data_IF_566975608398
#
_entry.id   IF_566975608398
#
_cell.length_a   1.000
_cell.length_b   1.000
_cell.length_c   1.000
_cell.angle_alpha   90.00
_cell.angle_beta   90.00
_cell.angle_gamma   90.00
#
_symmetry.space_group_name_H-M   'P 1'
#
loop_
_entity.id
_entity.type
_entity.pdbx_description
1 polymer ?
#
# COMPACT_ATOMS: atom_id res chain seq x y z
N UNK A 1 -3.73 -26.67 -0.72
CA UNK A 1 -3.62 -26.39 -2.03
C UNK A 1 -2.51 -26.37 -2.82
N UNK A 2 -2.28 -26.95 -3.65
CA UNK A 2 -0.70 -27.27 -4.43
C UNK A 2 -0.49 -26.11 -4.99
N UNK A 3 0.86 -25.86 -4.76
CA UNK A 3 1.81 -24.55 -5.31
C UNK A 3 1.22 -24.64 -6.52
N UNK A 4 0.94 -25.03 -7.94
CA UNK A 4 0.41 -25.24 -8.84
C UNK A 4 -0.53 -24.27 -9.43
N UNK A 5 -1.06 -23.44 -8.28
CA UNK A 5 -2.35 -22.79 -8.17
C UNK A 5 -1.85 -21.35 -8.54
N UNK A 6 -1.08 -20.91 -7.58
CA UNK A 6 0.12 -19.95 -7.34
C UNK A 6 1.22 -19.73 -9.28
N UNK A 7 1.54 -20.73 -9.27
CA UNK A 7 2.08 -20.95 -10.27
C UNK A 7 0.97 -20.88 -11.90
N UNK A 8 0.05 -20.72 -11.78
CA UNK A 8 -0.92 -20.26 -13.33
C UNK A 8 -0.82 -18.77 -13.33
N UNK A 9 -0.73 -18.38 -12.33
CA UNK A 9 -0.13 -16.38 -12.24
C UNK A 9 0.59 -16.34 -12.61
N UNK A 10 1.53 -16.80 -12.84
CA UNK A 10 3.27 -16.88 -12.71
C UNK A 10 4.08 -16.57 -14.21
N UNK A 11 3.26 -16.87 -15.91
CA UNK A 11 3.72 -16.77 -16.80
C UNK A 11 3.63 -15.24 -16.66
N UNK A 12 4.61 -14.50 -16.63
CA UNK A 12 5.53 -13.56 -17.49
C UNK A 12 6.55 -12.17 -17.09
N UNK A 13 8.21 -12.50 -17.29
CA UNK A 13 8.76 -11.86 -17.01
C UNK A 13 9.41 -10.25 -17.77
N UNK A 14 9.66 -9.53 -17.27
CA UNK A 14 10.79 -8.34 -18.01
C UNK A 14 10.21 -7.57 -18.64
N UNK A 15 9.33 -6.35 -17.73
CA UNK A 15 9.33 -5.07 -18.69
C UNK A 15 9.74 -3.96 -17.54
N UNK A 16 10.53 -3.17 -18.03
CA UNK A 16 11.08 -2.05 -17.63
C UNK A 16 10.13 -1.02 -16.87
N UNK A 17 10.25 -1.35 -15.34
CA UNK A 17 9.46 -0.25 -14.72
C UNK A 17 9.63 0.94 -14.72
N UNK A 18 8.72 1.53 -15.12
CA UNK A 18 8.99 2.88 -14.71
C UNK A 18 8.64 3.14 -13.40
N UNK A 19 9.51 3.87 -11.91
CA UNK A 19 9.13 3.91 -10.71
C UNK A 19 7.72 4.75 -10.76
N UNK A 20 6.58 3.82 -10.45
CA UNK A 20 5.58 4.99 -10.02
C UNK A 20 5.11 5.41 -8.80
N UNK A 21 4.96 6.12 -8.78
CA UNK A 21 5.31 7.01 -7.63
C UNK A 21 3.78 7.36 -7.10
N UNK A 22 3.49 5.79 -6.17
CA UNK A 22 1.94 6.34 -5.53
C UNK A 22 2.21 6.01 -4.27
N UNK A 23 2.27 7.63 -4.40
CA UNK A 23 2.32 8.40 -3.22
C UNK A 23 1.78 7.61 -1.63
N UNK A 24 2.53 7.06 -0.69
CA UNK A 24 1.72 6.29 0.55
C UNK A 24 1.65 7.16 1.69
N UNK A 25 0.30 7.39 1.78
CA UNK A 25 -0.12 8.66 2.93
C UNK A 25 0.44 7.49 4.55
N UNK A 26 1.34 7.91 5.35
CA UNK A 26 1.35 7.40 6.44
C UNK A 26 -0.07 7.94 7.57
N UNK A 27 -0.46 8.76 7.47
CA UNK A 27 -1.91 9.64 8.23
C UNK A 27 -3.17 8.64 8.03
N UNK A 28 -3.04 8.09 6.79
CA UNK A 28 -4.50 7.41 6.10
C UNK A 28 -5.19 6.60 7.50
N UNK A 29 -6.76 6.72 7.77
CA UNK A 29 -7.11 6.23 8.09
C UNK A 29 -8.20 5.26 7.38
N UNK A 30 -8.30 5.25 6.44
CA UNK A 30 -9.24 4.36 5.81
C UNK A 30 -8.93 3.06 5.50
N UNK A 31 -10.20 2.44 5.86
CA UNK A 31 -9.99 0.58 6.05
C UNK A 31 -10.65 0.32 4.85
N UNK A 32 -10.60 -0.69 4.13
CA UNK A 32 -11.43 -1.37 3.58
C UNK A 32 -11.01 -2.59 3.54
N UNK A 33 -12.01 -3.82 4.17
CA UNK A 33 -11.49 -5.12 4.64
C UNK A 33 -12.68 -6.15 4.21
N UNK A 34 -12.30 -7.28 3.45
CA UNK A 34 -13.42 -8.21 2.35
C UNK A 34 -12.94 -9.39 3.32
N UNK A 35 -14.12 -10.22 3.08
CA UNK A 35 -14.24 -11.52 2.96
C UNK A 35 -14.74 -11.92 1.51
N UNK A 36 -14.52 -13.00 0.79
CA UNK A 36 -15.21 -13.97 -0.56
C UNK A 36 -15.30 -14.93 -0.09
N UNK A 37 -15.96 -16.13 -0.73
CA UNK A 37 -16.14 -16.76 -1.26
C UNK A 37 -16.02 -17.26 -2.72
N UNK A 38 -15.04 -17.55 -3.26
CA UNK A 38 -14.27 -18.13 -4.41
C UNK A 38 -14.54 -19.11 -5.41
N UNK A 39 -15.53 -19.03 -6.52
CA UNK A 39 -15.43 -20.41 -7.38
C UNK A 39 -14.43 -20.13 -8.28
N UNK A 40 -13.99 -21.03 -8.93
CA UNK A 40 -13.36 -21.08 -9.98
C UNK A 40 -13.84 -22.13 -11.23
N UNK A 41 -13.97 -21.96 -12.50
CA UNK A 41 -14.21 -22.30 -13.72
C UNK A 41 -13.78 -23.61 -13.77
N UNK A 42 -12.43 -23.90 -13.23
CA UNK A 42 -12.01 -25.18 -12.75
C UNK A 42 -12.37 -26.13 -11.94
N UNK A 43 -13.68 -26.07 -11.14
CA UNK A 43 -14.41 -26.41 -9.98
C UNK A 43 -13.25 -26.40 -8.51
N UNK A 44 -12.50 -25.51 -8.40
CA UNK A 44 -11.63 -25.14 -7.64
C UNK A 44 -12.93 -24.33 -6.41
N UNK A 45 -12.44 -24.06 -5.25
CA UNK A 45 -13.56 -22.99 -4.21
C UNK A 45 -11.97 -22.78 -3.31
N UNK A 46 -12.00 -21.66 -2.71
CA UNK A 46 -11.42 -21.32 -1.68
C UNK A 46 -12.14 -20.12 -1.39
N UNK A 47 -11.41 -19.41 -0.03
CA UNK A 47 -12.03 -18.52 0.58
C UNK A 47 -10.73 -17.03 0.44
N UNK A 48 -11.07 -16.00 0.44
CA UNK A 48 -10.48 -14.76 0.56
C UNK A 48 -10.71 -13.80 1.38
N UNK A 49 -10.20 -12.90 2.03
CA UNK A 49 -9.76 -11.83 2.59
C UNK A 49 -8.86 -11.18 2.54
N UNK A 50 -9.17 -9.56 2.38
CA UNK A 50 -8.59 -8.65 1.66
C UNK A 50 -8.33 -7.69 2.71
N UNK A 51 -7.41 -6.53 2.75
CA UNK A 51 -6.88 -5.71 3.83
C UNK A 51 -6.81 -4.39 2.74
N UNK A 52 -6.78 -3.23 2.49
CA UNK A 52 -6.46 -2.15 1.91
C UNK A 52 -6.38 -0.91 2.99
N UNK A 53 -5.40 -0.17 2.85
CA UNK A 53 -4.83 0.89 3.65
C UNK A 53 -4.93 1.96 2.52
N UNK A 54 -4.05 2.05 1.57
CA UNK A 54 -3.54 3.04 0.95
C UNK A 54 -3.39 2.10 -0.40
N UNK A 55 -3.03 3.02 -1.42
CA UNK A 55 -2.61 2.59 -2.64
C UNK A 55 -1.25 2.08 -2.62
N UNK A 56 -0.14 2.21 -1.46
CA UNK A 56 0.74 1.41 -1.01
C UNK A 56 0.43 0.57 0.06
N UNK A 57 -0.36 0.05 0.46
CA UNK A 57 -0.66 -0.68 1.81
C UNK A 57 -1.79 -1.61 1.29
N UNK A 58 -1.92 -2.95 0.60
CA UNK A 58 -2.66 -3.74 0.87
C UNK A 58 -2.05 -5.27 0.98
N UNK A 59 -3.08 -6.45 1.04
CA UNK A 59 -2.92 -7.38 1.42
C UNK A 59 -4.21 -8.70 0.93
N UNK A 60 -4.07 -9.36 0.70
CA UNK A 60 -4.97 -10.53 0.33
C UNK A 60 -4.59 -12.06 1.18
N UNK A 61 -5.35 -12.68 1.74
CA UNK A 61 -4.78 -13.86 2.29
C UNK A 61 -5.99 -14.70 1.84
N UNK A 62 -5.60 -16.20 1.14
CA UNK A 62 -6.05 -18.01 1.03
C UNK A 62 -6.50 -18.52 2.22
N UNK A 63 -7.39 -18.56 2.26
CA UNK A 63 -8.14 -19.23 3.64
C UNK A 63 -8.25 -20.87 3.14
N UNK A 64 -7.42 -21.86 3.07
CA UNK A 64 -7.55 -23.36 2.73
C UNK A 64 -6.89 -23.70 4.07
N UNK A 65 -6.20 -25.04 3.66
CA UNK A 65 -5.40 -26.06 4.42
C UNK A 65 -3.85 -25.29 4.74
N UNK A 66 -3.81 -24.29 3.89
CA UNK A 66 -2.58 -23.05 4.03
C UNK A 66 -2.67 -22.08 4.17
N UNK A 67 -2.32 -21.29 4.93
CA UNK A 67 -2.55 -19.79 5.21
C UNK A 67 -1.64 -19.21 4.15
N UNK A 68 -1.92 -18.51 3.21
CA UNK A 68 -1.07 -18.41 1.89
C UNK A 68 -1.55 -16.66 2.01
N UNK A 69 -0.23 -15.76 2.21
CA UNK A 69 -0.50 -14.42 2.21
C UNK A 69 0.38 -13.57 1.13
N UNK A 70 -0.18 -12.31 0.17
CA UNK A 70 0.82 -11.56 -0.66
C UNK A 70 0.15 -10.25 -0.26
N UNK A 71 1.26 -9.61 -0.17
CA UNK A 71 1.06 -8.49 0.26
C UNK A 71 2.21 -7.19 -0.34
N UNK A 72 1.47 -5.78 -0.18
CA UNK A 72 2.39 -4.99 -0.71
C UNK A 72 2.62 -3.37 0.54
N UNK A 73 3.86 -3.20 0.93
CA UNK A 73 3.95 -2.37 1.70
C UNK A 73 4.80 -1.47 0.88
N UNK A 74 4.48 -0.25 0.38
CA UNK A 74 5.30 0.80 -0.64
C UNK A 74 5.67 0.05 -1.57
N UNK A 75 7.34 0.02 -1.46
CA UNK A 75 8.13 -0.17 -2.92
C UNK A 75 8.30 -2.13 -2.78
N UNK A 76 7.51 -2.65 -1.29
CA UNK A 76 8.06 -4.02 -0.83
C UNK A 76 6.84 -5.15 -1.47
N UNK A 77 7.00 -5.56 -2.62
CA UNK A 77 5.87 -6.95 -2.47
C UNK A 77 6.58 -7.98 -1.44
N UNK A 78 5.92 -9.18 -0.52
CA UNK A 78 5.78 -9.97 -0.15
C UNK A 78 4.91 -11.08 0.12
N UNK A 79 5.33 -12.52 0.13
CA UNK A 79 4.83 -13.66 -0.03
C UNK A 79 4.74 -14.14 1.87
N UNK A 80 3.60 -14.97 2.32
CA UNK A 80 4.18 -16.14 3.41
C UNK A 80 3.07 -17.24 3.12
N UNK A 81 3.91 -18.41 2.98
CA UNK A 81 2.79 -19.51 2.84
C UNK A 81 2.90 -20.18 4.48
N UNK A 82 2.25 -20.93 5.28
CA UNK A 82 2.08 -21.08 6.51
C UNK A 82 3.27 -20.84 7.89
N UNK A 83 3.36 -19.51 7.16
CA UNK A 83 4.24 -18.60 8.41
C UNK A 83 5.94 -18.58 7.62
N UNK A 84 5.86 -18.78 6.59
CA UNK A 84 7.12 -18.61 5.89
C UNK A 84 6.98 -17.79 5.09
N UNK A 85 7.90 -16.37 5.10
CA UNK A 85 8.01 -14.96 4.57
C UNK A 85 8.68 -15.08 3.28
N UNK A 86 8.72 -14.58 2.25
CA UNK A 86 9.94 -14.37 1.59
C UNK A 86 9.24 -12.83 0.44
N UNK A 87 10.43 -12.60 -0.21
CA UNK A 87 10.59 -11.26 -1.01
C UNK A 87 9.22 -11.66 -2.26
N UNK A 88 8.79 -10.80 -2.43
CA UNK A 88 7.72 -10.40 -3.48
C UNK A 88 8.30 -10.04 -4.79
N UNK A 89 7.91 -10.64 -5.49
CA UNK A 89 8.45 -9.94 -7.42
C UNK A 89 7.61 -8.81 -7.88
N UNK A 90 7.54 -8.14 -8.37
CA UNK A 90 6.78 -6.73 -8.87
C UNK A 90 5.14 -7.38 -8.91
N UNK A 91 4.92 -8.75 -9.67
CA UNK A 91 3.86 -9.04 -9.97
C UNK A 91 2.90 -9.33 -8.67
N UNK A 92 3.52 -9.83 -7.39
CA UNK A 92 2.77 -9.96 -6.31
C UNK A 92 2.55 -8.75 -5.83
N UNK A 93 3.10 -7.31 -6.19
CA UNK A 93 2.53 -6.37 -5.81
C UNK A 93 1.01 -5.66 -6.34
N UNK A 94 0.91 -6.14 -7.55
CA UNK A 94 0.33 -5.95 -8.79
C UNK A 94 -0.95 -7.10 -8.59
N UNK A 95 -0.59 -8.39 -8.03
CA UNK A 95 -1.38 -9.39 -7.71
C UNK A 95 -2.45 -8.72 -6.47
N UNK A 96 -1.70 -8.22 -5.37
CA UNK A 96 -2.36 -8.00 -4.25
C UNK A 96 -3.40 -6.45 -4.19
N UNK A 97 -3.00 -5.37 -4.88
CA UNK A 97 -3.43 -4.04 -5.38
C UNK A 97 -4.92 -4.94 -6.22
N UNK A 98 -4.64 -5.79 -7.42
CA UNK A 98 -5.50 -6.06 -8.03
C UNK A 98 -7.19 -6.42 -7.58
N UNK A 99 -6.71 -7.58 -6.42
CA UNK A 99 -7.63 -8.12 -5.43
C UNK A 99 -8.22 -7.03 -4.36
N UNK A 100 -8.07 -5.64 -4.76
CA UNK A 100 -8.56 -4.40 -3.67
C UNK A 100 -9.73 -4.24 -4.39
N UNK A 101 -10.88 -4.81 -4.92
CA UNK A 101 -12.14 -4.87 -6.03
C UNK A 101 -12.62 -3.29 -5.71
N UNK A 102 -13.07 -3.49 -3.85
CA UNK A 102 -13.77 -2.29 -3.59
C UNK A 102 -13.01 -1.21 -3.62
N UNK A 103 -11.59 -1.04 -3.31
CA UNK A 103 -10.86 0.02 -3.37
C UNK A 103 -10.52 0.64 -4.59
N UNK A 104 -10.16 -0.22 -5.33
CA UNK A 104 -10.14 0.49 -6.97
C UNK A 104 -11.71 1.02 -7.56
N UNK A 105 -12.37 0.58 -6.85
CA UNK A 105 -13.60 1.04 -7.55
C UNK A 105 -14.39 2.70 -6.67
N UNK A 106 -13.70 2.29 -5.17
CA UNK A 106 -13.94 3.32 -4.64
C UNK A 106 -12.75 4.77 -4.74
N UNK A 107 -12.08 4.15 -5.18
CA UNK A 107 -10.43 5.16 -4.55
C UNK A 107 -10.24 5.39 -6.49
N UNK A 108 -10.78 5.21 -7.42
CA UNK A 108 -10.08 4.64 -8.47
C UNK A 108 -8.79 5.62 -8.68
N UNK A 109 -9.40 6.81 -8.85
CA UNK A 109 -8.43 8.39 -9.20
C UNK A 109 -7.18 8.44 -8.32
N UNK A 110 -6.98 7.73 -6.79
CA UNK A 110 -6.17 7.75 -5.46
C UNK A 110 -5.14 6.33 -6.56
N UNK A 111 -5.57 5.23 -7.55
CA UNK A 111 -4.89 4.12 -7.67
C UNK A 111 -4.58 4.30 -8.96
N UNK A 112 -4.66 5.34 -10.03
CA UNK A 112 -4.55 5.35 -11.48
C UNK A 112 -3.92 6.78 -11.46
N UNK A 113 -2.97 6.97 -12.66
CA UNK A 113 -2.56 8.41 -12.88
C UNK A 113 -3.18 8.44 -14.03
N UNK A 114 -3.04 9.97 -14.62
CA UNK A 114 -3.27 10.22 -15.76
C UNK A 114 -4.55 9.67 -16.21
N UNK A 115 -5.60 10.33 -15.26
CA UNK A 115 -7.45 9.69 -15.53
C UNK A 115 -7.31 10.42 -16.25
N UNK A 116 -8.28 10.33 -17.49
CA UNK A 116 -9.35 10.08 -18.69
C UNK A 116 -10.72 9.92 -19.05
N UNK A 117 -11.17 9.94 -19.56
CA UNK A 117 -12.49 9.05 -20.07
C UNK A 117 -11.76 8.59 -21.48
N UNK A 118 -12.63 7.36 -21.38
CA UNK A 118 -12.49 6.42 -22.46
C UNK A 118 -13.05 6.87 -23.74
N UNK A 119 -12.56 6.16 -25.18
CA UNK A 119 -12.93 6.94 -26.32
C UNK A 119 -14.08 5.63 -26.98
N UNK A 120 -13.54 4.68 -26.75
CA UNK A 120 -15.18 3.50 -26.57
C UNK A 120 -13.94 2.18 -26.14
N UNK A 121 -14.36 1.46 -25.42
CA UNK A 121 -13.91 0.15 -24.83
C UNK A 121 -14.79 -1.37 -24.86
N UNK A 122 -14.35 -2.50 -25.42
CA UNK A 122 -15.13 -3.58 -25.54
C UNK A 122 -15.05 -4.06 -24.12
N UNK A 123 -16.00 -3.80 -23.50
CA UNK A 123 -16.94 -4.53 -22.12
C UNK A 123 -17.60 -5.66 -22.30
N UNK A 124 -17.58 -7.14 -21.94
CA UNK A 124 -18.74 -7.92 -21.93
C UNK A 124 -19.31 -7.78 -23.09
N UNK A 125 -18.78 -7.91 -24.22
CA UNK A 125 -19.18 -8.02 -25.40
C UNK A 125 -19.90 -6.50 -26.00
N UNK A 126 -20.30 -6.12 -24.99
CA UNK A 126 -20.77 -4.00 -25.68
C UNK A 126 -19.46 -3.32 -25.93
N UNK A 127 -20.16 -2.50 -26.59
CA UNK A 127 -19.00 -1.05 -26.55
C UNK A 127 -19.65 -0.24 -25.46
N UNK A 128 -18.21 0.45 -24.48
CA UNK A 128 -18.76 1.23 -23.15
C UNK A 128 -18.13 2.59 -23.30
N UNK A 129 -18.16 3.51 -22.79
CA UNK A 129 -17.42 4.58 -22.22
C UNK A 129 -17.04 4.22 -20.71
N UNK A 130 -16.19 5.11 -20.30
CA UNK A 130 -15.78 5.27 -18.65
C UNK A 130 -14.76 6.28 -18.49
N UNK A 131 -13.92 5.85 -17.87
CA UNK A 131 -12.47 6.46 -17.50
C UNK A 131 -11.35 5.40 -17.38
N UNK A 132 -10.81 5.91 -17.68
CA UNK A 132 -9.17 5.07 -18.03
C UNK A 132 -7.75 5.89 -17.43
N UNK A 133 -6.73 5.26 -16.57
CA UNK A 133 -5.56 5.57 -15.77
C UNK A 133 -4.57 4.79 -16.36
N UNK A 134 -3.12 5.24 -15.78
CA UNK A 134 -2.19 4.81 -16.12
C UNK A 134 -1.75 3.95 -14.70
N UNK A 135 -1.67 2.49 -14.64
CA UNK A 135 -1.89 1.87 -13.25
C UNK A 135 -0.54 1.24 -12.88
N UNK A 136 -0.24 1.80 -11.43
CA UNK A 136 0.97 1.33 -11.01
C UNK A 136 1.76 0.52 -10.75
N UNK A 137 1.29 -0.98 -11.26
CA UNK A 137 1.83 -2.21 -11.42
C UNK A 137 2.12 -2.48 -13.16
N UNK A 138 1.59 -1.52 -14.12
CA UNK A 138 1.83 -1.20 -15.39
C UNK A 138 0.28 -1.68 -16.31
N UNK A 139 0.35 -1.16 -17.00
CA UNK A 139 -0.88 -1.37 -18.08
C UNK A 139 -1.88 0.18 -18.00
N UNK A 140 -2.97 -0.05 -18.21
CA UNK A 140 -3.99 0.69 -17.93
C UNK A 140 -4.88 0.08 -17.55
N UNK A 141 -5.75 0.72 -16.38
CA UNK A 141 -6.94 0.19 -15.31
C UNK A 141 -8.04 1.09 -16.20
N UNK A 142 -8.97 0.57 -16.14
CA UNK A 142 -10.36 1.25 -16.93
C UNK A 142 -11.39 1.33 -15.55
N UNK A 143 -12.03 1.94 -15.48
CA UNK A 143 -13.30 1.94 -14.43
C UNK A 143 -14.73 2.13 -15.95
N UNK A 144 -15.77 1.07 -16.21
CA UNK A 144 -16.08 1.12 -16.96
C UNK A 144 -17.74 1.95 -16.44
N UNK A 145 -18.42 2.89 -17.15
CA UNK A 145 -19.84 3.11 -16.85
C UNK A 145 -20.53 1.97 -17.22
N UNK A 146 -21.80 1.94 -15.87
CA UNK A 146 -23.14 0.88 -15.53
C UNK A 146 -24.32 1.58 -16.28
N UNK A 147 -24.97 1.60 -15.64
CA UNK A 147 -26.52 1.22 -15.33
C UNK A 147 -26.88 2.83 -14.89
N UNK A 148 -25.76 3.41 -13.75
CA UNK A 148 -25.77 4.56 -13.15
C UNK A 148 -24.18 5.00 -12.64
N UNK A 149 -24.28 6.30 -12.16
CA UNK A 149 -23.20 6.29 -12.01
C UNK A 149 -22.66 5.56 -10.09
N UNK A 150 -23.34 5.56 -9.94
CA UNK A 150 -23.47 4.73 -8.29
C UNK A 150 -23.37 3.23 -8.56
N UNK A 151 -23.27 2.70 -10.09
CA UNK A 151 -23.37 1.57 -9.96
C UNK A 151 -22.42 1.06 -11.42
N UNK A 152 -20.77 1.06 -11.52
CA UNK A 152 -20.63 1.01 -12.48
C UNK A 152 -20.57 -0.30 -13.23
N UNK A 153 -20.30 -0.96 -14.25
CA UNK A 153 -20.52 -1.95 -15.19
C UNK A 153 -19.03 -3.19 -14.31
N UNK A 154 -18.38 -2.61 -14.28
CA UNK A 154 -17.02 -3.66 -14.18
C UNK A 154 -15.53 -2.54 -14.02
N UNK A 155 -14.32 -3.04 -13.84
CA UNK A 155 -12.86 -3.18 -13.72
C UNK A 155 -12.93 -3.53 -15.38
N UNK A 156 -11.46 -3.03 -16.05
CA UNK A 156 -10.77 -3.67 -16.90
C UNK A 156 -9.35 -3.36 -16.98
N UNK A 157 -8.78 -4.22 -16.57
CA UNK A 157 -6.97 -4.28 -17.03
C UNK A 157 -6.47 -4.54 -18.26
N UNK A 158 -5.65 -3.95 -19.19
CA UNK A 158 -4.71 -4.04 -19.79
C UNK A 158 -3.41 -4.15 -19.53
N UNK A 159 -2.89 -5.29 -19.52
CA UNK A 159 -0.94 -5.37 -19.67
C UNK A 159 -0.74 -4.97 -20.64
N UNK A 160 0.88 -4.57 -20.45
CA UNK A 160 1.43 -4.30 -21.45
C UNK A 160 1.63 -4.94 -22.65
N UNK A 161 1.53 -6.27 -22.30
CA UNK A 161 1.98 -7.55 -22.95
C UNK A 161 0.38 -8.14 -23.96
N UNK A 162 -0.49 -7.17 -23.36
CA UNK A 162 -2.06 -7.63 -24.35
C UNK A 162 -2.67 -8.72 -23.05
N UNK A 163 -2.39 -8.99 -22.16
CA UNK A 163 -3.45 -9.65 -21.11
C UNK A 163 -4.40 -8.80 -20.87
N UNK A 164 -5.48 -9.58 -21.08
CA UNK A 164 -6.97 -8.18 -20.72
C UNK A 164 -7.28 -9.37 -19.01
N UNK A 165 -8.02 -8.34 -18.23
CA UNK A 165 -8.01 -9.07 -16.77
C UNK A 165 -9.72 -8.26 -16.69
N UNK A 166 -10.91 -8.78 -17.23
CA UNK A 166 -12.63 -8.24 -17.17
C UNK A 166 -13.12 -8.80 -15.62
N UNK A 167 -13.20 -7.62 -14.70
CA UNK A 167 -14.04 -8.19 -13.37
C UNK A 167 -15.57 -7.37 -13.87
N UNK A 168 -16.45 -7.93 -13.60
CA UNK A 168 -17.84 -7.92 -13.82
C UNK A 168 -18.53 -7.51 -12.23
N UNK A 169 -19.93 -6.63 -12.18
CA UNK A 169 -19.43 -6.30 -11.11
C UNK A 169 -21.36 -6.77 -11.44
N UNK A 170 -21.75 -7.10 -10.08
CA UNK A 170 -23.10 -7.45 -10.11
C UNK A 170 -23.95 -7.47 -8.57
N UNK A 171 -25.05 -7.62 -8.07
CA UNK A 171 -25.49 -7.45 -6.96
C UNK A 171 -25.16 -6.64 -6.16
N UNK A 172 -25.67 -5.53 -6.64
CA UNK A 172 -25.52 -4.32 -5.78
C UNK A 172 -26.20 -4.31 -4.55
N UNK A 173 -25.80 -3.87 -3.43
CA UNK A 173 -26.23 -3.16 -2.05
C UNK A 173 -25.79 -2.39 -1.16
N UNK A 174 -26.27 -1.59 -1.03
CA UNK A 174 -26.40 -0.16 0.04
C UNK A 174 -25.49 -0.30 1.32
N UNK A 175 -24.37 -0.17 1.39
CA UNK A 175 -23.52 0.21 2.63
C UNK A 175 -22.68 1.48 2.64
N UNK A 176 -23.01 1.99 4.35
CA UNK A 176 -22.31 3.72 4.67
C UNK A 176 -22.79 4.46 3.20
N UNK A 177 -24.20 4.49 3.07
CA UNK A 177 -24.48 5.11 1.77
C UNK A 177 -23.78 5.54 0.61
N UNK A 178 -23.03 4.32 0.01
CA UNK A 178 -22.20 3.37 -1.06
C UNK A 178 -22.46 1.98 -1.23
N UNK A 179 -23.47 2.41 -2.87
CA UNK A 179 -23.30 1.43 -3.45
C UNK A 179 -22.03 0.09 -3.96
N UNK A 180 -22.46 -0.78 -3.62
CA UNK A 180 -21.06 -1.61 -3.56
C UNK A 180 -21.34 -3.32 -4.30
N UNK A 181 -20.84 -3.79 -5.04
CA UNK A 181 -20.61 -4.77 -5.63
C UNK A 181 -20.45 -6.22 -4.39
N UNK A 182 -21.32 -6.92 -4.52
CA UNK A 182 -21.25 -8.46 -3.36
C UNK A 182 -21.12 -9.43 -4.60
N UNK A 183 -21.15 -9.61 -5.65
CA UNK A 183 -20.80 -10.24 -6.81
C UNK A 183 -19.78 -10.03 -7.62
N UNK A 184 -18.83 -10.08 -8.04
CA UNK A 184 -18.01 -9.61 -8.77
C UNK A 184 -17.34 -11.06 -9.26
N UNK A 185 -17.29 -11.19 -10.97
CA UNK A 185 -16.77 -12.41 -11.73
C UNK A 185 -15.15 -11.61 -12.28
N UNK A 186 -14.16 -12.57 -12.25
CA UNK A 186 -12.79 -12.15 -12.75
C UNK A 186 -13.28 -12.93 -13.62
N UNK A 187 -12.44 -12.68 -14.64
CA UNK A 187 -11.93 -13.39 -16.05
C UNK A 187 -10.74 -12.74 -16.43
N UNK A 188 -9.81 -14.03 -16.38
CA UNK A 188 -8.39 -13.41 -16.74
C UNK A 188 -7.81 -14.24 -18.26
N UNK A 189 -8.87 -14.57 -19.40
CA UNK A 189 -8.31 -15.11 -20.27
C UNK A 189 -8.36 -16.03 -20.16
N UNK A 190 -8.72 -16.90 -19.53
CA UNK A 190 -8.22 -18.50 -19.04
C UNK A 190 -9.13 -19.22 -18.11
N UNK A 191 -9.45 -18.51 -17.07
CA UNK A 191 -10.69 -18.90 -16.21
C UNK A 191 -11.49 -17.91 -15.51
N UNK A 192 -12.09 -18.28 -15.56
CA UNK A 192 -13.20 -17.18 -14.37
C UNK A 192 -13.62 -18.07 -13.04
N UNK A 193 -13.23 -16.55 -11.98
CA UNK A 193 -13.15 -16.85 -10.70
C UNK A 193 -14.06 -16.08 -10.59
N UNK A 194 -15.46 -16.61 -9.66
CA UNK A 194 -16.70 -15.81 -8.97
C UNK A 194 -16.57 -15.52 -7.45
N UNK A 195 -16.14 -14.15 -7.15
CA UNK A 195 -16.25 -13.67 -5.78
C UNK A 195 -17.72 -13.51 -5.65
N UNK A 196 -17.96 -14.06 -4.42
CA UNK A 196 -19.24 -13.96 -3.71
C UNK A 196 -19.15 -13.16 -2.17
N UNK A 197 -18.90 -11.99 -2.17
CA UNK A 197 -18.55 -11.17 -0.58
C UNK A 197 -19.00 -11.32 0.33
N UNK A 198 -19.06 -12.36 1.38
CA UNK A 198 -19.78 -12.70 2.52
C UNK A 198 -19.47 -11.66 3.58
N UNK A 199 -18.51 -10.37 3.26
CA UNK A 199 -18.12 -9.47 4.16
C UNK A 199 -17.84 -8.34 3.23
N UNK A 200 -18.31 -7.09 3.90
CA UNK A 200 -17.56 -5.78 3.27
C UNK A 200 -17.73 -4.77 4.22
N UNK A 201 -16.25 -4.55 4.82
CA UNK A 201 -15.88 -3.22 5.79
C UNK A 201 -15.84 -2.18 5.31
N UNK A 202 -16.42 -0.86 5.86
CA UNK A 202 -15.78 0.41 5.16
C UNK A 202 -15.03 1.07 6.95
N UNK A 203 -14.18 1.18 7.24
CA UNK A 203 -13.76 2.13 8.40
C UNK A 203 -13.00 2.93 8.63
N UNK A 204 -13.10 3.84 9.47
CA UNK A 204 -11.94 4.70 9.47
C UNK A 204 -11.16 4.13 10.98
N UNK A 205 -9.69 3.95 11.22
CA UNK A 205 -9.16 3.12 11.85
C UNK A 205 -7.89 4.01 12.35
N UNK A 206 -7.08 3.76 13.18
CA UNK A 206 -5.91 4.15 13.33
C UNK A 206 -4.76 4.22 12.34
N UNK A 207 -4.17 4.67 12.51
CA UNK A 207 -3.00 4.91 11.29
C UNK A 207 -1.98 3.97 11.89
N UNK A 208 -1.65 3.45 12.36
CA UNK A 208 -1.02 1.99 12.88
C UNK A 208 -1.90 0.41 12.12
N UNK A 209 -3.13 0.63 11.95
CA UNK A 209 -4.07 -0.40 12.32
C UNK A 209 -3.41 -2.13 11.12
N UNK A 210 -3.20 -1.17 10.35
CA UNK A 210 -2.88 -2.29 8.82
C UNK A 210 -1.66 -3.13 9.19
N UNK A 211 -0.38 -2.05 10.26
CA UNK A 211 0.45 -3.27 10.38
C UNK A 211 0.49 -3.92 12.04
N UNK A 212 -1.14 -3.99 12.52
CA UNK A 212 -1.69 -4.57 13.79
C UNK A 212 -2.42 -6.10 12.63
N UNK A 213 -2.95 -5.60 11.70
CA UNK A 213 -3.41 -6.88 10.92
C UNK A 213 -2.74 -7.22 10.57
N UNK A 214 -1.29 -7.27 9.53
CA UNK A 214 -0.49 -7.69 9.15
C UNK A 214 1.05 -7.57 10.23
N UNK A 215 1.57 -8.45 10.76
CA UNK A 215 2.87 -8.42 11.40
C UNK A 215 4.04 -8.48 10.63
N UNK A 216 4.86 -8.17 10.79
CA UNK A 216 5.85 -8.30 9.66
C UNK A 216 6.76 -9.29 9.62
N UNK A 217 6.93 -9.39 8.55
CA UNK A 217 7.67 -10.54 8.00
C UNK A 217 8.81 -10.73 8.38
N UNK A 218 9.82 -11.44 8.95
CA UNK A 218 11.39 -11.66 8.70
C UNK A 218 12.14 -11.36 7.59
N UNK A 219 11.94 -10.29 6.97
CA UNK A 219 12.42 -9.64 6.00
C UNK A 219 12.84 -8.46 5.99
N UNK A 220 14.51 -8.02 6.41
CA UNK A 220 15.19 -6.96 6.50
C UNK A 220 14.57 -5.81 5.57
N UNK A 221 14.27 -5.99 4.23
CA UNK A 221 13.53 -4.81 3.37
C UNK A 221 12.47 -4.01 4.04
N UNK A 222 11.68 -5.45 4.27
CA UNK A 222 10.20 -5.01 5.20
C UNK A 222 9.92 -4.28 6.32
N UNK A 223 10.90 -5.18 7.00
CA UNK A 223 10.82 -4.25 8.46
C UNK A 223 11.81 -2.66 8.35
N UNK A 224 12.67 -2.45 7.55
CA UNK A 224 13.44 -1.30 7.37
C UNK A 224 12.23 -0.37 6.92
N UNK A 225 11.19 -0.59 5.97
CA UNK A 225 10.39 -0.21 5.26
C UNK A 225 9.42 0.09 6.24
N UNK A 226 8.78 -0.74 7.40
CA UNK A 226 8.30 -0.45 8.47
C UNK A 226 8.63 0.48 9.34
N UNK A 227 9.66 0.62 9.90
CA UNK A 227 10.30 1.39 10.76
C UNK A 227 10.22 2.98 10.28
N UNK A 228 10.72 3.29 8.83
CA UNK A 228 10.25 4.41 8.19
C UNK A 228 8.66 4.79 8.58
N UNK A 229 7.92 3.82 8.19
CA UNK A 229 6.59 3.81 8.06
C UNK A 229 5.94 4.31 9.79
N UNK A 230 6.35 3.85 10.03
CA UNK A 230 6.33 4.25 12.25
C UNK A 230 6.58 5.57 12.23
N UNK A 231 7.79 5.76 11.94
CA UNK A 231 8.28 7.02 11.90
C UNK A 231 7.56 8.42 11.76
N UNK A 232 7.21 8.09 10.44
CA UNK A 232 5.99 8.80 9.92
C UNK A 232 4.61 8.96 10.17
N UNK A 233 4.43 7.82 11.18
CA UNK A 233 3.01 7.54 11.77
C UNK A 233 2.98 8.21 12.74
N UNK A 234 4.02 8.50 14.03
CA UNK A 234 4.10 9.31 14.80
C UNK A 234 4.41 10.45 14.62
N UNK A 235 4.42 11.66 13.70
CA UNK A 235 3.88 12.21 13.08
C UNK A 235 2.39 12.53 12.93
N UNK A 236 2.09 11.96 12.75
CA UNK A 236 0.41 12.01 12.26
C UNK A 236 -0.41 11.94 13.94
N UNK A 237 -0.02 10.97 14.73
CA UNK A 237 0.01 10.30 15.79
C UNK A 237 0.12 11.72 17.32
N UNK A 238 1.10 12.43 16.81
CA UNK A 238 1.83 13.49 17.75
C UNK A 238 2.08 12.40 19.08
N UNK A 239 3.02 11.86 18.73
CA UNK A 239 3.01 10.16 19.47
C UNK A 239 4.70 10.27 19.49
N UNK A 240 5.48 11.39 20.90
CA UNK A 240 6.85 11.51 21.12
C UNK A 240 7.90 10.69 21.35
N UNK A 241 6.73 9.42 22.43
CA UNK A 241 7.44 8.69 22.72
C UNK A 241 7.28 7.44 21.95
N UNK A 242 6.90 7.45 20.64
CA UNK A 242 7.15 6.02 19.78
C UNK A 242 8.07 6.93 19.10
N UNK A 243 9.10 8.11 18.93
CA UNK A 243 9.18 8.76 18.18
C UNK A 243 10.49 8.45 19.20
N UNK A 244 10.81 7.68 19.90
CA UNK A 244 12.02 7.50 21.02
C UNK A 244 12.10 6.54 20.88
N UNK A 245 11.28 5.41 21.30
CA UNK A 245 11.31 3.84 21.28
C UNK A 245 12.35 3.61 19.99
N UNK A 246 12.24 4.59 18.74
CA UNK A 246 12.22 3.72 17.44
C UNK A 246 13.83 3.81 16.81
N UNK A 247 14.81 4.47 17.82
CA UNK A 247 16.36 5.07 17.75
C UNK A 247 16.76 4.10 18.41
N UNK A 248 18.25 4.11 17.72
CA UNK A 248 19.20 3.36 18.91
C UNK A 248 19.50 4.25 19.72
N UNK A 249 20.67 3.52 20.86
CA UNK A 249 21.18 4.07 21.84
C UNK A 249 21.37 5.80 21.73
N UNK A 250 22.39 5.93 20.41
CA UNK A 250 22.66 6.88 19.91
C UNK A 250 22.01 6.99 18.32
N UNK A 251 21.76 8.23 17.91
CA UNK A 251 21.76 8.44 16.92
C UNK A 251 22.56 9.60 16.11
N UNK A 252 23.00 9.60 15.18
CA UNK A 252 23.89 10.33 14.65
C UNK A 252 22.68 11.39 13.40
N UNK A 253 22.58 12.59 13.79
CA UNK A 253 22.05 13.56 12.72
C UNK A 253 23.21 14.56 12.17
N UNK A 254 22.77 14.55 10.56
CA UNK A 254 23.48 15.05 9.91
C UNK A 254 22.81 16.23 9.03
N UNK A 255 22.79 17.99 9.30
CA UNK A 255 21.75 18.78 9.04
C UNK A 255 22.69 20.14 8.91
N UNK A 256 22.59 20.96 8.34
CA UNK A 256 23.21 22.71 8.53
C UNK A 256 24.35 22.36 8.76
N UNK A 257 25.27 21.61 7.81
CA UNK A 257 26.84 21.71 8.41
C UNK A 257 27.22 21.82 9.25
N UNK A 258 26.17 20.62 9.89
CA UNK A 258 26.66 20.02 11.17
C UNK A 258 26.58 18.48 11.60
N UNK A 259 26.96 18.13 12.21
CA UNK A 259 27.07 16.48 13.01
C UNK A 259 26.78 16.94 14.64
N UNK A 260 25.45 15.99 14.80
CA UNK A 260 25.22 16.10 16.42
C UNK A 260 24.80 15.01 16.58
N UNK A 261 24.84 14.52 17.67
CA UNK A 261 24.11 13.04 18.47
C UNK A 261 23.28 13.39 19.54
N UNK A 262 22.06 12.24 19.13
CA UNK A 262 21.17 12.42 20.29
C UNK A 262 20.66 11.02 21.12
N UNK A 263 19.94 11.02 22.15
CA UNK A 263 19.55 9.85 22.64
C UNK A 263 18.01 10.05 22.54
N UNK A 264 17.43 7.95 23.01
CA UNK A 264 15.68 8.21 22.96
C UNK A 264 15.13 9.31 23.34
N UNK A 265 15.94 9.87 24.49
CA UNK A 265 15.27 10.42 25.56
C UNK A 265 15.17 12.29 24.69
N UNK A 266 16.31 12.65 24.33
CA UNK A 266 16.61 14.01 23.54
C UNK A 266 15.85 13.58 22.58
N UNK A 267 15.53 12.75 21.77
CA UNK A 267 14.72 12.98 20.68
C UNK A 267 13.25 13.14 20.88
N UNK A 268 12.71 12.27 22.40
CA UNK A 268 11.52 12.18 22.52
C UNK A 268 10.95 13.74 23.51
N UNK A 269 12.34 14.68 23.81
CA UNK A 269 11.91 16.10 24.49
C UNK A 269 12.06 16.69 23.10
N UNK A 270 12.81 16.30 22.29
CA UNK A 270 12.72 17.93 20.87
C UNK A 270 11.45 17.18 20.53
N UNK A 271 10.83 15.71 20.07
CA UNK A 271 9.34 15.70 19.41
C UNK A 271 8.30 16.43 19.81
N UNK A 272 8.27 16.22 21.46
CA UNK A 272 7.04 16.65 22.65
C UNK A 272 7.39 17.83 21.90
N UNK A 273 8.07 19.04 21.93
CA UNK A 273 7.88 20.28 21.36
C UNK A 273 7.76 20.49 20.48
N UNK A 274 8.23 19.84 18.94
CA UNK A 274 7.42 19.89 18.06
C UNK A 274 5.59 19.62 17.52
N UNK A 275 5.40 18.70 18.57
CA UNK A 275 4.10 18.21 18.28
C UNK A 275 3.05 19.21 19.48
N UNK A 276 2.97 19.89 20.03
CA UNK A 276 2.99 20.86 21.06
C UNK A 276 2.57 22.06 20.34
N UNK A 277 2.91 21.74 19.10
CA UNK A 277 2.97 23.34 18.10
C UNK A 277 2.62 22.71 16.91
N UNK A 278 2.99 21.53 16.09
CA UNK A 278 2.40 21.27 15.04
C UNK A 278 0.73 20.14 15.15
N UNK A 279 -0.05 20.29 14.40
CA UNK A 279 -0.71 19.01 14.01
C UNK A 279 -0.56 18.59 12.13
N UNK A 280 -0.03 16.87 12.36
CA UNK A 280 -0.15 16.97 10.73
C UNK A 280 -1.12 15.93 10.77
N UNK A 281 -1.84 16.60 9.54
CA UNK A 281 -2.72 15.85 8.60
C UNK A 281 -2.63 14.85 7.61
N UNK A 282 -1.18 14.82 6.92
CA UNK A 282 -0.83 14.25 6.37
C UNK A 282 0.84 13.84 5.88
N UNK A 283 1.19 12.96 5.76
CA UNK A 283 2.71 12.65 5.29
C UNK A 283 3.37 11.37 4.31
N UNK A 284 3.54 12.00 2.98
CA UNK A 284 3.35 11.17 1.41
C UNK A 284 4.93 10.44 1.38
N UNK A 285 5.34 9.66 0.99
CA UNK A 285 6.13 9.70 0.12
C UNK A 285 6.17 10.15 -1.34
N UNK A 286 6.82 11.16 -2.03
CA UNK A 286 6.48 11.60 -2.85
C UNK A 286 6.93 10.83 -3.97
N UNK A 287 8.21 10.16 -3.63
CA UNK A 287 9.09 8.70 -4.65
C UNK A 287 9.39 7.92 -3.91
N UNK A 288 9.56 6.47 -4.90
CA UNK A 288 9.01 5.67 -4.52
C UNK A 288 10.48 5.23 -3.17
N UNK A 289 10.76 4.78 -2.14
CA UNK A 289 12.22 4.96 -0.88
C UNK A 289 12.81 3.56 -1.46
N UNK A 290 13.90 4.52 -1.84
CA UNK A 290 15.07 3.44 -2.08
C UNK A 290 15.73 2.69 -0.68
N UNK A 291 15.88 1.55 -0.43
CA UNK A 291 16.23 0.44 0.65
C UNK A 291 17.52 -0.10 0.15
N UNK A 292 18.82 0.08 1.05
CA UNK A 292 19.68 -1.32 0.87
C UNK A 292 19.94 -1.43 2.47
N UNK A 293 20.87 -2.51 2.21
CA UNK A 293 20.87 -2.78 3.68
C UNK A 293 22.51 -3.93 3.10
N UNK A 294 23.38 -3.90 4.18
CA UNK A 294 24.68 -5.35 4.39
C UNK A 294 23.79 -6.47 5.21
N UNK A 295 23.99 -7.53 4.08
CA UNK A 295 23.75 -8.60 4.91
C UNK A 295 24.67 -9.08 6.01
N UNK A 296 24.44 -9.52 7.29
CA UNK A 296 25.81 -9.68 8.45
C UNK A 296 26.06 -8.60 9.13
N UNK A 297 26.21 -7.44 8.83
CA UNK A 297 27.03 -6.03 9.67
C UNK A 297 25.20 -5.79 10.63
N UNK A 298 24.18 -6.14 9.68
CA UNK A 298 22.97 -5.26 10.33
C UNK A 298 22.95 -3.52 10.43
N UNK A 299 23.23 -3.48 9.76
CA UNK A 299 23.12 -1.78 9.05
C UNK A 299 22.66 -1.96 7.54
N UNK A 300 21.96 -0.72 7.15
CA UNK A 300 21.47 0.04 6.21
C UNK A 300 21.19 1.00 6.28
N UNK A 301 20.53 1.62 5.10
CA UNK A 301 19.28 3.22 4.81
C UNK A 301 18.48 2.78 3.93
N UNK A 302 17.37 3.82 4.29
CA UNK A 302 16.15 3.90 3.45
C UNK A 302 16.47 5.57 2.74
N UNK A 303 16.46 5.93 1.98
CA UNK A 303 16.44 7.18 1.24
C UNK A 303 14.94 7.49 0.54
N UNK A 304 14.28 9.12 0.95
CA UNK A 304 12.97 9.12 0.99
C UNK A 304 12.92 10.35 0.30
N UNK A 305 12.04 10.65 -0.62
CA UNK A 305 11.20 12.20 -0.54
C UNK A 305 9.83 12.27 -0.24
N UNK A 306 9.71 13.20 0.88
CA UNK A 306 8.42 13.51 1.51
C UNK A 306 7.65 14.50 1.06
N UNK A 307 6.57 14.92 1.46
CA UNK A 307 5.39 16.20 1.90
C UNK A 307 4.74 15.58 3.05
N UNK A 308 4.92 16.68 4.43
CA UNK A 308 4.18 16.91 5.09
C UNK A 308 3.76 17.99 5.03
N UNK A 309 1.95 17.68 5.76
CA UNK A 309 1.18 18.95 5.62
C UNK A 309 0.63 18.70 6.68
N UNK A 310 -0.05 20.19 7.16
CA UNK A 310 -0.29 19.89 8.84
C UNK A 310 -1.06 21.38 8.88
N UNK A 311 -0.68 21.65 10.21
CA UNK A 311 -1.61 23.42 10.68
C UNK A 311 -0.82 23.32 12.18
N UNK A 312 -0.31 24.31 12.43
CA UNK A 312 0.25 25.27 13.41
C UNK A 312 -1.20 25.31 14.01
N UNK A 313 -0.36 24.85 15.82
CA UNK A 313 -1.85 24.89 16.67
C UNK A 313 -1.88 26.48 17.07
N UNK A 314 -0.90 27.19 17.06
CA UNK A 314 -1.12 28.55 17.99
C UNK A 314 -1.64 29.68 17.10
N UNK A 315 -1.45 29.32 15.53
CA UNK A 315 -1.82 30.79 14.53
C UNK A 315 -3.11 29.96 13.95
N UNK A 316 -3.43 28.47 13.93
CA UNK A 316 -3.98 27.94 12.76
C UNK A 316 -3.56 28.09 11.36
N UNK A 317 -2.26 28.79 10.60
CA UNK A 317 -1.38 28.34 9.41
C UNK A 317 -1.52 27.25 9.11
N UNK A 318 -1.65 26.93 8.06
CA UNK A 318 -1.04 25.40 7.38
C UNK A 318 0.19 25.46 6.38
N UNK A 319 0.58 24.56 6.91
CA UNK A 319 2.35 24.28 6.25
C UNK A 319 2.28 23.22 5.13
N UNK A 320 2.71 22.96 4.00
CA UNK A 320 3.14 22.27 3.23
C UNK A 320 4.81 22.36 3.36
N UNK A 321 5.32 21.13 3.23
CA UNK A 321 6.76 20.95 3.22
C UNK A 321 7.21 19.86 2.20
N UNK A 322 8.38 20.23 1.66
CA UNK A 322 9.21 18.68 0.93
C UNK A 322 10.16 17.99 1.81
N UNK A 323 10.75 17.29 1.76
CA UNK A 323 12.06 17.00 2.57
C UNK A 323 12.57 15.72 1.54
N UNK A 324 13.79 15.71 1.71
CA UNK A 324 14.39 13.95 1.03
C UNK A 324 15.36 14.67 2.48
N UNK A 325 15.44 13.07 2.76
CA UNK A 325 16.27 12.22 3.63
C UNK A 325 16.60 10.79 3.20
N UNK A 326 18.00 10.80 4.31
CA UNK A 326 18.85 9.75 4.20
C UNK A 326 18.78 9.26 5.88
N UNK A 327 17.64 7.76 5.81
CA UNK A 327 18.00 7.27 7.18
C UNK A 327 19.02 6.06 7.14
N UNK A 328 19.67 6.65 8.16
CA UNK A 328 20.55 5.16 8.46
C UNK A 328 19.91 4.19 9.75
N UNK A 329 20.13 2.67 8.98
CA UNK A 329 19.09 1.89 10.03
C UNK A 329 20.30 1.03 10.73
N UNK A 330 20.28 0.36 12.28
CA UNK A 330 20.76 -0.75 12.75
C UNK A 330 19.82 -1.67 12.92
N UNK A 331 20.39 -3.09 12.22
CA UNK A 331 19.73 -3.70 13.42
C UNK A 331 20.46 -4.19 14.72
N UNK A 332 19.34 -4.35 16.22
CA UNK A 332 19.92 -4.46 16.91
C UNK A 332 18.92 -5.85 17.78
N UNK A 333 19.11 -6.98 18.22
CA UNK A 333 18.51 -8.44 19.12
C UNK A 333 17.42 -8.36 18.09
N UNK A 334 17.75 -8.83 16.51
CA UNK A 334 16.61 -8.55 15.46
C UNK A 334 15.61 -7.89 14.98
N UNK A 335 15.83 -6.59 15.77
CA UNK A 335 15.04 -5.29 15.40
C UNK A 335 15.78 -3.91 14.58
N UNK A 336 15.00 -3.42 13.90
CA UNK A 336 15.78 -2.62 12.85
C UNK A 336 15.10 -1.16 13.90
N UNK A 337 16.47 -0.33 14.10
CA UNK A 337 16.42 0.95 14.63
C UNK A 337 16.42 1.70 14.10
N UNK A 338 16.13 3.12 14.08
CA UNK A 338 16.89 4.14 13.51
C UNK A 338 18.21 4.89 14.27
N UNK A 339 19.00 4.78 13.23
CA UNK A 339 20.50 4.89 13.89
C UNK A 339 21.02 6.32 13.12
N UNK A 340 20.53 6.77 12.22
CA UNK A 340 20.81 8.23 12.31
C UNK A 340 20.37 9.07 11.24
N UNK A 341 20.37 10.39 10.56
CA UNK A 341 19.52 10.86 9.42
C UNK A 341 20.43 12.32 9.00
N UNK A 342 20.62 12.02 7.84
CA UNK A 342 21.14 12.98 7.01
C UNK A 342 19.68 13.76 6.18
N UNK A 343 19.12 15.16 6.42
CA UNK A 343 17.92 15.29 5.85
C UNK A 343 18.39 16.86 4.91
N UNK A 344 17.72 17.38 4.16
CA UNK A 344 17.54 18.94 3.37
C UNK A 344 15.97 19.05 3.63
N UNK A 345 15.02 20.27 3.68
CA UNK A 345 14.61 20.90 2.77
C UNK A 345 14.35 21.49 1.50
N UNK A 346 13.24 20.94 0.41
CA UNK A 346 13.60 21.79 -0.29
C UNK A 346 13.05 23.31 -0.74
N UNK A 347 13.98 24.36 -0.58
CA UNK A 347 13.95 25.93 -0.58
C UNK A 347 12.77 25.95 -1.59
#
# INVERSE_FOLDING_TARGET
>A
MKQEHLALCVAFGLFLVGSLSSASDACSTDAIRTAADVHVSDGTDYKTETVFHSAGGAAIRFLGDELSVVAVEGPVAWTSTDGTASPGEAFHGGFAMGHQVHALLLHFEQQVENVRPTETIRFNDAERSGLTGDYPHGGLLHLIEGESVSSPAGLLLEAPDGMRVEMRFSDWRELDNKNLPYLVQIYDGQQTFDYTYTKIELATETADWFYDQLPAPDLDRVQIYRLHRTLLLAHCLGDADLMGSLMTAQNVIAGRGELTTTTPEETKERFSSVFDALDYTGYHDLTEPQIEFSAGDGIGWIAVEVRAVGTEKASGETFDSQWAWIMLVKEIDGTWLHAGNASNRKS
#
